data_IF_571082083029
#
_entry.id   IF_571082083029
#
_cell.length_a   1.000
_cell.length_b   1.000
_cell.length_c   1.000
_cell.angle_alpha   90.00
_cell.angle_beta   90.00
_cell.angle_gamma   90.00
#
_symmetry.space_group_name_H-M   'P 1'
#
loop_
_entity.id
_entity.type
_entity.pdbx_description
1 polymer ?
#
# COMPACT_ATOMS: atom_id res chain seq x y z
N UNK A 1 6.20 -45.38 -7.76
CA UNK A 1 5.70 -44.61 -7.92
C UNK A 1 5.68 -44.21 -7.79
N UNK A 2 6.03 -44.36 -7.41
CA UNK A 2 5.31 -43.48 -7.63
C UNK A 2 5.48 -43.14 -7.50
N UNK A 3 5.67 -43.29 -7.31
CA UNK A 3 5.37 -42.65 -7.03
C UNK A 3 5.07 -41.46 -7.02
N UNK A 4 5.11 -41.79 -6.28
CA UNK A 4 5.21 -40.75 -6.88
C UNK A 4 4.58 -40.14 -6.76
N UNK A 5 5.21 -40.71 -6.75
CA UNK A 5 5.07 -40.04 -6.30
C UNK A 5 4.07 -39.74 -5.66
N UNK A 6 4.20 -39.69 -5.51
CA UNK A 6 4.07 -39.10 -5.00
C UNK A 6 4.23 -38.85 -4.54
N UNK A 7 4.51 -39.32 -4.50
CA UNK A 7 3.97 -38.73 -4.86
C UNK A 7 3.92 -38.52 -4.75
N UNK A 8 3.92 -38.66 -4.53
CA UNK A 8 4.04 -38.38 -4.22
C UNK A 8 3.05 -38.29 -4.15
N UNK A 9 3.92 -38.00 -4.32
CA UNK A 9 3.16 -37.75 -3.84
C UNK A 9 2.92 -37.05 -3.53
N UNK A 10 3.55 -38.17 -2.70
CA UNK A 10 3.25 -37.96 -3.15
C UNK A 10 2.47 -37.34 -2.34
N UNK A 11 3.05 -37.58 -2.37
CA UNK A 11 3.12 -37.07 -2.56
C UNK A 11 2.36 -36.32 -1.83
N UNK A 12 2.61 -36.58 -2.00
CA UNK A 12 1.62 -36.33 -2.47
C UNK A 12 1.18 -36.16 -1.86
N UNK A 13 1.61 -35.84 -1.55
CA UNK A 13 1.21 -35.50 -1.73
C UNK A 13 1.12 -35.00 -1.09
N UNK A 14 1.00 -36.03 -1.45
CA UNK A 14 0.83 -35.18 -0.96
C UNK A 14 0.59 -35.08 -0.43
N UNK A 15 1.06 -34.78 -0.13
CA UNK A 15 0.71 -34.31 -0.24
C UNK A 15 -0.25 -33.24 -0.29
N UNK A 16 0.32 -33.49 -0.15
CA UNK A 16 -0.09 -33.10 -0.45
C UNK A 16 -0.58 -32.46 -0.02
N UNK A 17 0.05 -32.52 0.59
CA UNK A 17 -0.57 -31.54 0.37
C UNK A 17 -1.49 -30.99 0.57
N UNK A 18 -0.39 -31.47 1.18
CA UNK A 18 -0.84 -30.90 0.35
C UNK A 18 -1.22 -29.53 1.10
N UNK A 19 -0.83 -29.21 1.05
CA UNK A 19 -0.87 -28.77 0.68
C UNK A 19 -1.50 -27.96 0.05
N UNK A 20 -1.14 -28.20 0.35
CA UNK A 20 -1.59 -26.98 -0.54
C UNK A 20 -1.96 -26.14 -0.57
N UNK A 21 -1.69 -26.63 -0.38
CA UNK A 21 -1.90 -25.51 -1.27
C UNK A 21 -2.65 -24.63 -1.59
N UNK A 22 -2.18 -24.46 -1.62
CA UNK A 22 -2.70 -23.81 -2.25
C UNK A 22 -2.63 -23.31 -2.22
N UNK A 23 -2.26 -23.38 -2.80
CA UNK A 23 -2.11 -22.18 -3.39
C UNK A 23 -1.61 -22.72 -3.26
N UNK A 24 -1.28 -22.18 -3.59
CA UNK A 24 -0.92 -22.25 -4.18
C UNK A 24 -0.94 -21.75 -4.85
N UNK A 25 -0.22 -22.44 -5.50
CA UNK A 25 -0.56 -22.74 -6.04
C UNK A 25 -0.19 -22.26 -6.46
N UNK A 26 0.17 -22.42 -6.94
CA UNK A 26 0.34 -22.20 -7.89
C UNK A 26 0.73 -21.50 -8.23
N UNK A 27 1.04 -21.44 -8.89
CA UNK A 27 1.06 -21.10 -9.14
C UNK A 27 0.97 -21.55 -10.80
N UNK A 28 0.79 -21.79 -11.56
CA UNK A 28 0.92 -22.29 -12.71
C UNK A 28 0.86 -21.40 -13.82
N UNK A 29 1.81 -21.39 -15.01
CA UNK A 29 2.31 -20.43 -15.47
C UNK A 29 1.60 -20.45 -17.21
N UNK A 30 0.56 -21.48 -16.84
CA UNK A 30 -0.44 -21.02 -18.09
C UNK A 30 -1.14 -20.31 -18.05
N UNK A 31 -1.37 -19.93 -16.55
CA UNK A 31 -2.78 -18.80 -16.48
C UNK A 31 -2.24 -18.17 -17.09
N UNK A 32 -4.12 -17.51 -17.43
CA UNK A 32 -3.93 -16.26 -18.47
C UNK A 32 -4.30 -14.81 -17.81
N UNK A 33 -3.14 -13.94 -17.98
CA UNK A 33 -3.43 -12.83 -17.17
C UNK A 33 -4.93 -11.67 -16.93
N UNK A 34 -5.25 -12.23 -15.90
CA UNK A 34 -5.99 -11.36 -16.07
C UNK A 34 -6.14 -9.98 -15.11
N UNK A 35 -6.42 -9.17 -15.88
CA UNK A 35 -6.47 -7.59 -15.39
C UNK A 35 -7.20 -7.42 -14.50
N UNK A 36 -8.29 -7.93 -14.05
CA UNK A 36 -9.32 -7.32 -12.79
C UNK A 36 -8.72 -7.31 -11.85
N UNK A 37 -8.18 -8.54 -11.89
CA UNK A 37 -7.13 -8.21 -10.26
C UNK A 37 -6.07 -7.28 -9.84
N UNK A 38 -5.76 -6.81 -10.86
CA UNK A 38 -4.95 -5.30 -10.90
C UNK A 38 -5.46 -3.88 -10.88
N UNK A 39 -6.75 -4.24 -11.07
CA UNK A 39 -8.04 -2.94 -10.76
C UNK A 39 -7.90 -2.64 -9.54
N UNK A 40 -8.26 -1.02 -9.32
CA UNK A 40 -8.59 -0.61 -8.20
C UNK A 40 -9.81 -1.29 -7.89
N UNK A 41 -9.75 -1.42 -6.38
CA UNK A 41 -11.27 -1.94 -5.31
C UNK A 41 -11.83 -0.58 -5.33
N UNK A 42 -13.02 -0.36 -5.11
CA UNK A 42 -13.72 0.43 -4.23
C UNK A 42 -14.37 0.22 -4.03
N UNK A 43 -14.56 -0.96 -2.90
CA UNK A 43 -15.21 -1.60 -1.92
C UNK A 43 -14.14 -0.89 -0.87
N UNK A 44 -14.14 -0.28 0.15
CA UNK A 44 -14.05 0.68 1.52
C UNK A 44 -13.36 -0.50 2.70
N UNK A 45 -12.54 -0.36 2.94
CA UNK A 45 -11.49 -1.00 4.26
C UNK A 45 -12.01 -0.67 5.21
N UNK A 46 -12.16 -1.06 6.35
CA UNK A 46 -12.31 -0.90 7.77
C UNK A 46 -10.82 -0.85 8.07
N UNK A 47 -10.03 -0.40 9.23
CA UNK A 47 -9.14 -0.45 9.92
C UNK A 47 -9.12 0.05 10.85
N UNK A 48 -8.71 -1.03 12.02
CA UNK A 48 -8.79 -0.62 13.48
C UNK A 48 -7.42 0.05 13.82
N UNK A 49 -7.36 0.72 14.46
CA UNK A 49 -6.06 1.98 14.84
C UNK A 49 -6.04 1.68 16.46
N UNK A 50 -5.16 1.71 16.84
CA UNK A 50 -4.80 1.74 18.62
C UNK A 50 -3.54 2.69 18.94
N UNK A 51 -3.90 3.84 19.71
CA UNK A 51 -3.46 4.47 20.55
C UNK A 51 -3.58 5.30 21.86
N UNK A 52 -2.56 4.99 22.61
CA UNK A 52 -3.24 4.48 24.18
C UNK A 52 -3.89 3.87 25.04
N UNK A 53 -3.13 2.74 24.67
CA UNK A 53 -4.91 1.81 24.95
C UNK A 53 -5.96 1.82 24.50
N UNK A 54 -6.17 2.77 23.66
CA UNK A 54 -7.72 2.90 23.32
C UNK A 54 -7.80 2.71 21.48
N UNK A 55 -8.84 1.63 21.05
CA UNK A 55 -8.80 1.67 19.81
C UNK A 55 -9.66 2.23 18.97
N UNK A 56 -10.29 2.62 17.56
CA UNK A 56 -10.92 2.96 16.71
C UNK A 56 -11.17 2.60 15.64
N UNK A 57 -11.82 2.67 14.76
CA UNK A 57 -12.17 2.19 13.48
C UNK A 57 -12.07 3.35 12.53
N UNK A 58 -11.51 3.65 11.35
CA UNK A 58 -11.41 4.52 10.34
C UNK A 58 -11.74 3.33 8.98
N UNK A 59 -12.66 3.84 7.92
CA UNK A 59 -12.82 3.52 7.14
C UNK A 59 -11.91 4.01 5.79
N UNK A 60 -11.37 3.12 4.82
CA UNK A 60 -10.51 3.60 4.20
C UNK A 60 -10.93 2.72 2.55
N UNK A 61 -10.41 3.66 1.88
CA UNK A 61 -10.47 3.30 0.18
C UNK A 61 -8.86 3.70 -0.55
N UNK A 62 -8.54 2.39 -1.02
CA UNK A 62 -6.89 2.63 -1.61
C UNK A 62 -7.05 4.10 -2.59
N UNK A 63 -5.61 4.44 -3.04
CA UNK A 63 -6.08 5.34 -3.95
C UNK A 63 -5.02 4.56 -5.28
N UNK A 64 -5.95 4.80 -6.43
CA UNK A 64 -5.69 4.40 -7.90
C UNK A 64 -4.06 5.10 -7.88
N UNK A 65 -3.47 4.25 -8.96
CA UNK A 65 -2.23 4.41 -9.32
C UNK A 65 -1.79 6.02 -9.38
N UNK A 66 -2.98 6.59 -10.64
CA UNK A 66 -3.18 8.06 -11.35
C UNK A 66 -3.24 9.06 -9.93
N UNK A 67 -3.95 8.27 -9.22
CA UNK A 67 -3.98 9.71 -8.26
C UNK A 67 -3.14 9.84 -7.24
N UNK A 68 -2.68 8.44 -7.02
CA UNK A 68 -1.76 8.77 -6.42
C UNK A 68 -0.01 9.56 -6.74
N UNK A 69 0.06 9.36 -8.28
CA UNK A 69 0.88 10.23 -8.83
C UNK A 69 0.87 11.45 -9.10
N UNK A 70 -0.19 12.03 -9.02
CA UNK A 70 -1.26 13.22 -8.64
C UNK A 70 -0.88 13.89 -7.69
N UNK A 71 -0.83 13.64 -6.57
CA UNK A 71 -0.65 13.81 -5.60
C UNK A 71 0.65 13.92 -4.87
N UNK A 72 1.91 13.15 -5.34
CA UNK A 72 3.40 13.09 -5.47
C UNK A 72 3.35 14.19 -6.59
N UNK A 73 3.07 14.33 -7.45
CA UNK A 73 3.19 15.52 -8.54
C UNK A 73 2.97 16.83 -7.41
N UNK A 74 2.25 16.72 -7.01
CA UNK A 74 1.52 18.19 -6.25
C UNK A 74 2.17 18.67 -4.90
N UNK A 75 2.92 17.15 -4.53
CA UNK A 75 3.52 17.69 -3.16
C UNK A 75 5.21 18.06 -3.63
N UNK A 76 5.30 18.16 -4.66
CA UNK A 76 6.94 18.43 -5.22
C UNK A 76 7.10 20.18 -5.22
N UNK A 77 7.85 21.07 -4.64
CA UNK A 77 8.13 21.76 -4.35
C UNK A 77 9.54 22.43 -5.04
N UNK A 78 10.16 23.46 -6.02
CA UNK A 78 11.28 23.72 -6.46
C UNK A 78 11.70 24.96 -5.57
N UNK A 79 12.63 24.95 -4.97
CA UNK A 79 13.59 26.04 -4.69
C UNK A 79 13.54 27.45 -5.74
N UNK A 80 14.56 28.08 -5.00
CA UNK A 80 15.07 29.33 -5.97
C UNK A 80 16.34 29.00 -6.91
N UNK A 81 16.76 27.92 -6.87
CA UNK A 81 18.10 27.17 -7.60
C UNK A 81 17.33 26.28 -8.77
N UNK A 82 15.94 25.89 -8.63
CA UNK A 82 14.92 24.95 -9.71
C UNK A 82 15.58 23.56 -9.16
N UNK A 83 16.16 23.12 -8.12
CA UNK A 83 15.53 22.37 -7.79
C UNK A 83 14.53 21.55 -6.68
N UNK A 84 14.08 20.34 -6.86
CA UNK A 84 12.65 19.77 -6.45
C UNK A 84 12.85 19.42 -5.41
N UNK A 85 11.96 19.42 -3.95
CA UNK A 85 12.03 18.98 -2.58
C UNK A 85 10.84 18.02 -2.87
N UNK A 86 10.48 16.38 -2.12
CA UNK A 86 9.69 16.43 -1.94
C UNK A 86 8.83 16.40 -0.46
N UNK A 87 7.66 17.17 -0.83
CA UNK A 87 7.11 17.81 0.94
C UNK A 87 6.03 16.21 1.59
N UNK A 88 6.90 15.28 1.85
CA UNK A 88 6.18 14.05 2.24
C UNK A 88 5.41 14.44 3.67
N UNK A 89 5.25 15.76 3.86
CA UNK A 89 3.75 16.55 5.01
C UNK A 89 2.80 16.95 3.95
N UNK A 90 2.96 17.00 2.93
CA UNK A 90 1.26 17.50 2.14
C UNK A 90 1.20 16.17 1.34
N UNK A 91 2.24 15.70 0.97
CA UNK A 91 1.87 13.90 0.14
C UNK A 91 0.89 13.22 1.45
N UNK A 92 1.02 13.19 2.61
CA UNK A 92 0.88 12.15 3.59
C UNK A 92 -0.65 12.99 3.41
N UNK A 93 -1.17 14.40 4.28
CA UNK A 93 -2.40 14.76 4.54
C UNK A 93 -3.20 14.77 3.42
N UNK A 94 -2.52 14.82 2.06
CA UNK A 94 -3.05 14.75 1.06
C UNK A 94 -3.71 13.57 0.38
N UNK A 95 -3.12 12.22 0.72
CA UNK A 95 -3.14 10.65 0.68
C UNK A 95 -5.07 10.77 2.06
N UNK A 96 -4.75 11.23 3.00
CA UNK A 96 -5.31 10.89 3.96
C UNK A 96 -6.96 11.15 3.93
N UNK A 97 -6.76 12.94 3.04
CA UNK A 97 -8.11 13.08 2.95
C UNK A 97 -8.63 12.55 1.70
N UNK A 98 -7.90 11.96 1.07
CA UNK A 98 -8.19 10.90 -0.06
C UNK A 98 -9.43 9.77 -0.03
N UNK A 99 -8.14 8.76 1.14
CA UNK A 99 -8.44 7.68 1.44
C UNK A 99 -9.53 7.45 2.78
N UNK A 100 -9.43 8.26 3.75
CA UNK A 100 -10.09 8.22 4.54
C UNK A 100 -11.59 8.50 4.28
N UNK A 101 -12.85 8.07 4.42
CA UNK A 101 -13.95 7.80 3.80
C UNK A 101 -15.03 8.11 5.00
N UNK A 102 -14.45 7.28 5.96
CA UNK A 102 -15.27 7.59 7.55
C UNK A 102 -14.59 7.24 8.44
N UNK A 103 -14.67 7.91 9.66
CA UNK A 103 -13.57 8.08 10.83
C UNK A 103 -14.56 9.19 12.66
N UNK A 104 -13.94 8.41 13.14
CA UNK A 104 -14.65 9.13 14.59
C UNK A 104 -14.85 10.42 14.69
N UNK A 105 -14.10 11.23 13.74
CA UNK A 105 -13.97 12.20 13.97
C UNK A 105 -14.81 13.06 12.92
N UNK A 106 -15.55 12.19 12.16
CA UNK A 106 -15.81 12.73 11.05
C UNK A 106 -15.20 13.01 9.55
N UNK A 107 -15.03 13.98 9.26
CA UNK A 107 -14.60 14.45 7.74
C UNK A 107 -13.02 14.82 7.79
N UNK A 108 -12.26 14.15 7.02
CA UNK A 108 -10.79 14.16 7.64
C UNK A 108 -10.81 15.72 6.89
N UNK A 109 -10.46 16.44 6.96
CA UNK A 109 -10.29 17.94 6.63
C UNK A 109 -8.72 18.32 6.79
N UNK A 110 -8.11 19.01 5.98
CA UNK A 110 -6.86 19.68 5.97
C UNK A 110 -6.51 20.13 7.24
N UNK A 111 -7.70 21.06 7.76
CA UNK A 111 -7.52 21.45 9.10
C UNK A 111 -7.32 20.93 10.43
N UNK A 112 -8.21 19.54 10.14
CA UNK A 112 -8.49 18.67 11.20
C UNK A 112 -6.82 18.00 10.95
N UNK A 113 -6.43 17.77 10.33
CA UNK A 113 -4.71 17.07 9.88
C UNK A 113 -4.29 18.10 10.28
N UNK A 114 -4.26 19.52 10.31
CA UNK A 114 -3.08 20.27 10.85
C UNK A 114 -3.23 20.38 12.24
N UNK A 115 -4.09 20.23 12.80
CA UNK A 115 -4.64 20.53 14.44
C UNK A 115 -4.33 19.10 15.19
N UNK A 116 -3.75 18.35 14.88
CA UNK A 116 -3.94 16.80 15.61
C UNK A 116 -2.37 17.00 16.02
N UNK A 117 -2.14 15.97 17.10
CA UNK A 117 -0.58 16.28 17.52
C UNK A 117 0.30 14.98 16.98
N UNK A 118 1.71 15.20 17.23
CA UNK A 118 2.66 14.69 16.33
C UNK A 118 2.62 12.94 16.57
N UNK A 119 1.85 12.61 18.11
CA UNK A 119 1.92 11.03 17.72
C UNK A 119 0.62 10.44 17.07
N UNK A 120 -0.23 10.98 16.79
CA UNK A 120 -1.90 10.14 16.09
C UNK A 120 -1.57 10.96 15.12
N UNK A 121 -0.96 12.10 14.10
CA UNK A 121 -0.14 11.91 13.00
C UNK A 121 0.29 11.03 12.40
N UNK A 122 1.39 10.56 13.46
CA UNK A 122 2.21 9.52 12.74
C UNK A 122 1.48 7.69 12.94
N UNK A 123 0.51 8.20 13.64
CA UNK A 123 -0.19 6.52 13.04
C UNK A 123 -1.22 6.49 12.16
N UNK A 124 -1.67 7.92 12.11
CA UNK A 124 -2.62 8.01 10.74
C UNK A 124 -2.00 7.70 9.30
N UNK A 125 -0.42 7.90 9.31
CA UNK A 125 0.14 8.22 8.27
C UNK A 125 0.72 6.25 7.67
N UNK A 126 0.27 5.87 8.82
CA UNK A 126 1.10 4.35 8.63
C UNK A 126 -0.03 3.66 7.94
N UNK A 127 -1.36 4.56 7.77
CA UNK A 127 -2.06 3.99 6.31
C UNK A 127 -1.45 4.81 5.01
N UNK A 128 -1.01 5.32 4.52
CA UNK A 128 -0.50 6.09 3.51
C UNK A 128 0.70 5.55 2.90
N UNK A 129 -0.05 4.79 1.60
CA UNK A 129 1.57 4.13 0.48
C UNK A 129 2.48 5.49 0.66
N UNK A 130 3.66 4.49 0.37
CA UNK A 130 4.33 5.16 0.82
C UNK A 130 4.79 6.11 -0.71
N UNK A 131 5.48 7.15 -0.99
CA UNK A 131 5.59 7.87 -2.32
C UNK A 131 6.34 6.61 -2.88
N UNK A 132 7.33 7.03 -2.38
CA UNK A 132 8.24 5.97 -3.14
C UNK A 132 9.04 4.53 -2.25
N UNK A 133 7.97 3.28 -3.20
CA UNK A 133 9.23 2.18 -2.56
C UNK A 133 10.47 1.66 -2.15
N UNK A 134 10.87 1.11 -1.16
CA UNK A 134 12.18 0.93 -1.29
C UNK A 134 13.28 0.51 -2.22
N UNK A 135 12.61 -0.61 -3.21
CA UNK A 135 13.11 -1.01 -4.36
C UNK A 135 13.59 0.55 -5.19
N UNK A 136 11.89 1.01 -5.46
CA UNK A 136 11.97 1.99 -6.59
C UNK A 136 13.25 2.97 -5.81
N UNK A 137 13.61 3.45 -4.65
CA UNK A 137 13.99 4.44 -4.61
C UNK A 137 15.81 3.84 -4.79
N UNK A 138 15.64 2.64 -4.45
CA UNK A 138 17.13 2.48 -5.05
C UNK A 138 17.46 2.21 -6.19
N UNK A 139 16.40 1.86 -7.09
CA UNK A 139 16.59 1.85 -8.20
C UNK A 139 17.29 3.28 -8.80
N UNK A 140 16.27 4.22 -8.48
CA UNK A 140 16.22 5.72 -8.91
C UNK A 140 17.73 6.07 -8.55
N UNK A 141 18.37 6.05 -7.33
CA UNK A 141 19.88 6.16 -6.76
C UNK A 141 20.66 5.57 -7.81
N UNK A 142 20.39 4.20 -7.91
CA UNK A 142 21.29 3.92 -9.08
C UNK A 142 21.36 4.29 -10.15
N UNK A 143 20.32 4.50 -10.93
CA UNK A 143 20.39 5.29 -12.36
C UNK A 143 21.05 6.69 -12.30
N UNK A 144 20.62 7.25 -10.75
CA UNK A 144 21.72 8.81 -10.83
C UNK A 144 23.02 8.29 -10.27
N UNK A 145 23.44 7.59 -9.87
CA UNK A 145 24.86 7.48 -10.13
C UNK A 145 25.63 7.10 -10.68
N UNK A 146 24.68 6.43 -12.29
CA UNK A 146 25.34 6.59 -13.45
C UNK A 146 25.52 7.72 -14.29
N UNK A 147 24.66 8.48 -13.63
CA UNK A 147 24.41 9.91 -14.62
C UNK A 147 25.59 11.21 -13.80
#
# INVERSE_FOLDING_TARGET
MAGRSKVSQALSEDIEEGEVTEEEQVDTPSTTFDINKYKISTTPKVETLYIDGTSFEVTIKPLSWSLRNQIISKSLRWDANGNTNFDGDSYARECLKEMIVDAPWGRTTESFLISIDARFGTLLETLVPKAFDENADMGIDTIKKEF
#
